data_IF_619956775235
#
_entry.id   IF_619956775235
#
_cell.length_a   1.000
_cell.length_b   1.000
_cell.length_c   1.000
_cell.angle_alpha   90.00
_cell.angle_beta   90.00
_cell.angle_gamma   90.00
#
_symmetry.space_group_name_H-M   'P 1'
#
loop_
_entity.id
_entity.type
_entity.pdbx_description
1 polymer ?
#
# COMPACT_ATOMS: atom_id res chain seq x y z
N UNK A 1 3.49 4.86 -13.92
CA UNK A 1 2.87 5.45 -13.93
C UNK A 1 1.81 6.07 -15.09
N UNK A 2 0.58 5.94 -15.08
CA UNK A 2 -0.14 6.39 -16.82
C UNK A 2 -1.24 7.71 -16.21
N UNK A 3 -0.80 8.47 -17.28
CA UNK A 3 -2.05 9.68 -17.11
C UNK A 3 -3.33 8.99 -17.90
N UNK A 4 -4.34 9.33 -17.74
CA UNK A 4 -5.37 8.87 -18.02
C UNK A 4 -6.22 10.24 -18.36
N UNK A 5 -6.65 10.96 -19.27
CA UNK A 5 -7.12 12.14 -19.79
C UNK A 5 -8.78 11.48 -19.65
N UNK A 6 -9.67 12.30 -18.66
CA UNK A 6 -10.72 11.97 -18.27
C UNK A 6 -11.78 13.36 -18.35
N UNK A 7 -12.21 13.71 -20.07
CA UNK A 7 -12.50 15.21 -20.33
C UNK A 7 -14.19 15.06 -19.64
N UNK A 8 -14.37 16.36 -18.69
CA UNK A 8 -15.33 16.72 -17.99
C UNK A 8 -16.23 17.79 -18.74
N UNK A 9 -17.37 17.76 -18.88
CA UNK A 9 -18.47 18.47 -19.39
C UNK A 9 -18.62 19.93 -18.34
N UNK A 10 -18.27 19.83 -17.15
CA UNK A 10 -18.10 21.47 -16.79
C UNK A 10 -17.05 21.07 -15.39
N UNK A 11 -16.20 22.20 -15.51
CA UNK A 11 -15.06 22.42 -14.73
C UNK A 11 -15.17 22.08 -12.82
N UNK A 12 -14.45 22.17 -12.22
CA UNK A 12 -15.00 22.01 -10.92
C UNK A 12 -15.39 20.45 -10.58
N UNK A 13 -15.68 20.60 -8.82
CA UNK A 13 -16.17 19.60 -8.34
C UNK A 13 -17.51 19.74 -8.06
N UNK A 14 -18.78 18.66 -8.08
CA UNK A 14 -20.31 18.82 -7.11
C UNK A 14 -19.68 19.07 -5.74
N UNK A 15 -20.31 20.11 -4.85
CA UNK A 15 -20.30 20.67 -3.54
C UNK A 15 -18.72 21.16 -3.45
N UNK A 16 -18.68 22.31 -4.66
CA UNK A 16 -17.53 23.12 -4.52
C UNK A 16 -17.78 24.16 -4.89
N UNK A 17 -18.26 25.65 -4.29
CA UNK A 17 -17.72 25.80 -3.07
C UNK A 17 -19.16 25.50 -1.57
N UNK A 18 -20.02 25.19 -2.07
CA UNK A 18 -21.36 24.70 -1.23
C UNK A 18 -22.16 23.07 -1.58
N UNK A 19 -22.70 22.90 -0.46
CA UNK A 19 -23.27 21.62 -0.30
C UNK A 19 -23.96 20.99 -1.83
N UNK A 20 -24.71 22.10 -2.06
CA UNK A 20 -25.95 22.54 -3.10
C UNK A 20 -25.46 22.13 -4.44
N UNK A 21 -23.85 22.47 -4.69
CA UNK A 21 -23.56 22.97 -6.21
C UNK A 21 -23.78 21.54 -6.55
N UNK A 22 -24.22 21.42 -7.83
CA UNK A 22 -23.74 20.37 -8.81
C UNK A 22 -23.00 20.09 -9.81
N UNK A 23 -22.23 19.91 -10.10
CA UNK A 23 -21.48 19.87 -11.59
C UNK A 23 -21.59 18.24 -12.52
N UNK A 24 -21.49 18.35 -13.74
CA UNK A 24 -21.58 17.15 -14.12
C UNK A 24 -20.03 17.21 -14.73
N UNK A 25 -19.68 15.93 -14.11
CA UNK A 25 -18.01 15.42 -14.33
C UNK A 25 -17.88 13.96 -14.86
N UNK A 26 -16.81 13.74 -15.31
CA UNK A 26 -16.51 12.50 -15.93
C UNK A 26 -16.27 11.52 -15.46
N UNK A 27 -15.88 11.72 -13.72
CA UNK A 27 -15.71 10.59 -13.00
C UNK A 27 -16.52 10.47 -11.45
N UNK A 28 -17.96 11.40 -11.75
CA UNK A 28 -18.76 11.68 -10.92
C UNK A 28 -18.08 12.35 -9.37
N UNK A 29 -17.40 13.46 -9.48
CA UNK A 29 -16.95 13.52 -8.22
C UNK A 29 -17.32 14.43 -7.66
N UNK A 30 -17.62 13.92 -5.96
CA UNK A 30 -18.02 15.04 -4.91
C UNK A 30 -17.82 14.79 -3.48
N UNK A 31 -18.07 16.31 -3.21
CA UNK A 31 -17.92 16.58 -1.69
C UNK A 31 -19.06 16.09 -0.94
N UNK A 32 -19.21 16.23 0.48
CA UNK A 32 -19.39 15.64 1.06
C UNK A 32 -20.98 14.48 1.08
N UNK A 33 -20.04 13.37 0.74
CA UNK A 33 -20.32 12.50 1.04
C UNK A 33 -21.16 11.57 2.06
N UNK A 34 -21.99 11.04 2.21
CA UNK A 34 -21.83 10.88 3.80
C UNK A 34 -21.97 12.00 4.90
N UNK A 35 -22.31 13.21 4.05
CA UNK A 35 -22.53 14.11 5.55
C UNK A 35 -21.51 14.72 5.69
N UNK A 36 -20.25 14.15 5.23
CA UNK A 36 -19.03 14.73 5.43
C UNK A 36 -17.99 15.58 4.69
N UNK A 37 -18.30 16.90 4.58
CA UNK A 37 -17.80 17.55 3.74
C UNK A 37 -16.59 17.85 2.66
N UNK A 38 -15.55 17.39 3.67
CA UNK A 38 -14.32 16.74 2.99
C UNK A 38 -13.96 15.38 2.42
N UNK A 39 -15.35 14.55 2.10
CA UNK A 39 -15.02 13.24 1.68
C UNK A 39 -15.21 13.41 0.41
N UNK A 40 -14.50 12.90 -0.10
CA UNK A 40 -14.17 13.38 -2.55
C UNK A 40 -14.41 12.12 -2.73
N UNK A 41 -15.63 11.55 -2.91
CA UNK A 41 -16.17 10.27 -3.26
C UNK A 41 -15.96 10.85 -4.82
N UNK A 42 -16.47 9.43 -5.92
CA UNK A 42 -16.17 9.54 -7.68
C UNK A 42 -16.92 8.08 -7.41
N UNK A 43 -17.99 8.02 -8.67
CA UNK A 43 -18.21 6.99 -9.36
C UNK A 43 -17.48 5.96 -9.75
N UNK A 44 -17.28 4.77 -9.16
CA UNK A 44 -15.92 3.78 -9.40
C UNK A 44 -16.69 2.82 -10.60
N UNK A 45 -17.94 3.17 -11.32
CA UNK A 45 -17.94 2.36 -12.52
C UNK A 45 -17.20 3.43 -13.71
N UNK A 46 -17.42 4.53 -13.80
CA UNK A 46 -16.73 5.31 -14.22
C UNK A 46 -15.17 5.32 -14.49
N UNK A 47 -15.17 5.56 -13.16
CA UNK A 47 -13.52 5.22 -12.85
C UNK A 47 -12.87 4.12 -13.33
N UNK A 48 -13.55 3.21 -13.11
CA UNK A 48 -13.05 1.37 -13.51
C UNK A 48 -13.08 1.64 -15.53
N UNK A 49 -14.18 2.48 -15.93
CA UNK A 49 -14.46 2.13 -17.71
C UNK A 49 -13.09 3.32 -17.69
N UNK A 50 -12.98 4.25 -17.16
CA UNK A 50 -11.46 5.07 -17.90
C UNK A 50 -10.11 4.53 -17.62
N UNK A 51 -9.66 3.77 -16.43
CA UNK A 51 -8.72 2.55 -16.04
C UNK A 51 -8.58 1.83 -17.57
N UNK A 52 -9.49 1.54 -17.73
CA UNK A 52 -9.27 0.63 -18.59
C UNK A 52 -8.14 0.67 -19.99
N UNK A 53 -8.28 1.73 -19.94
CA UNK A 53 -7.08 2.50 -21.15
C UNK A 53 -5.05 2.32 -20.59
N UNK A 54 -5.01 1.84 -18.60
CA UNK A 54 -4.19 1.84 -18.41
C UNK A 54 -4.25 0.11 -17.97
N UNK A 55 -4.35 -1.19 -18.79
CA UNK A 55 -5.02 -2.49 -18.12
C UNK A 55 -3.84 -3.24 -17.13
N UNK A 56 -2.91 -2.44 -16.77
CA UNK A 56 -1.62 -2.81 -16.20
C UNK A 56 -1.53 -1.79 -14.99
N UNK A 57 -2.27 -1.11 -14.90
CA UNK A 57 -2.77 -0.32 -13.28
C UNK A 57 -2.93 -1.16 -12.20
N UNK A 58 -2.49 -1.15 -11.04
CA UNK A 58 -3.06 -2.16 -9.74
C UNK A 58 -3.22 -0.68 -9.09
N UNK A 59 -3.29 0.74 -9.16
CA UNK A 59 -4.04 1.70 -8.38
C UNK A 59 -4.17 2.79 -9.14
N UNK A 60 -5.14 3.54 -8.48
CA UNK A 60 -5.72 4.33 -8.90
C UNK A 60 -5.57 6.00 -8.82
N UNK A 61 -5.06 6.84 -8.93
CA UNK A 61 -5.68 8.32 -8.07
C UNK A 61 -6.13 8.77 -9.36
N UNK A 62 -7.14 9.44 -8.48
CA UNK A 62 -7.99 10.56 -9.26
C UNK A 62 -8.18 11.48 -8.68
N UNK A 63 -7.65 12.71 -9.35
CA UNK A 63 -7.37 14.07 -9.45
C UNK A 63 -8.50 14.94 -9.99
N UNK A 64 -9.34 15.47 -8.75
CA UNK A 64 -10.35 16.12 -8.78
C UNK A 64 -9.75 17.96 -8.95
N UNK A 65 -10.36 18.40 -9.91
CA UNK A 65 -10.48 20.37 -10.31
C UNK A 65 -10.93 20.96 -9.06
N UNK A 66 -10.44 21.29 -8.20
CA UNK A 66 -10.47 21.53 -7.00
C UNK A 66 -9.49 22.50 -5.78
N UNK A 67 -9.36 23.34 -5.34
CA UNK A 67 -8.37 23.82 -4.21
C UNK A 67 -9.27 23.30 -2.85
N UNK A 68 -10.45 22.87 -3.03
CA UNK A 68 -11.44 22.85 -1.73
C UNK A 68 -10.47 21.56 -1.06
N UNK A 69 -10.18 21.43 0.30
CA UNK A 69 -9.71 20.21 1.29
C UNK A 69 -10.75 19.29 1.30
N UNK A 70 -10.19 18.04 1.02
CA UNK A 70 -10.75 16.61 0.88
C UNK A 70 -10.25 15.59 -0.42
N UNK A 71 -10.34 14.36 -0.33
CA UNK A 71 -9.80 13.19 -0.32
C UNK A 71 -10.81 11.90 0.08
N UNK A 72 -10.73 10.81 -0.85
CA UNK A 72 -11.93 9.58 -0.29
C UNK A 72 -10.53 8.03 -0.61
N UNK A 73 -10.06 7.11 -0.05
CA UNK A 73 -9.57 6.28 -0.65
C UNK A 73 -10.45 4.98 -0.17
N UNK A 74 -10.37 4.48 -1.33
CA UNK A 74 -11.02 3.17 -1.95
C UNK A 74 -10.33 1.80 -1.75
N UNK A 75 -10.49 1.57 -1.01
CA UNK A 75 -9.89 -0.48 -1.01
C UNK A 75 -10.59 -1.64 -1.80
N UNK A 76 -10.08 -2.45 -2.46
CA UNK A 76 -10.67 -3.66 -3.47
C UNK A 76 -11.89 -4.05 -2.81
N UNK A 77 -12.01 -3.55 -1.52
CA UNK A 77 -13.49 -4.57 -1.17
C UNK A 77 -14.53 -3.26 -1.63
N UNK A 78 -14.42 -1.71 -1.22
CA UNK A 78 -15.10 -0.75 -1.61
C UNK A 78 -15.20 -0.61 -3.59
N UNK A 79 -14.45 -1.56 -4.01
CA UNK A 79 -14.85 -1.27 -5.92
C UNK A 79 -15.99 -2.33 -6.24
N UNK A 80 -16.14 -1.98 -7.59
CA UNK A 80 -17.35 -2.83 -8.40
C UNK A 80 -16.55 -4.33 -8.58
N UNK A 81 -17.24 -5.94 -8.32
CA UNK A 81 -16.68 -6.79 -8.59
C UNK A 81 -15.85 -6.86 -9.85
N UNK A 82 -14.60 -7.39 -9.87
CA UNK A 82 -14.23 -7.88 -10.86
C UNK A 82 -13.24 -6.38 -11.77
N UNK A 83 -13.07 -5.44 -10.86
CA UNK A 83 -12.71 -4.33 -11.14
C UNK A 83 -10.36 -4.90 -10.93
N UNK A 84 -9.98 -4.33 -11.93
CA UNK A 84 -8.58 -4.60 -12.72
C UNK A 84 -7.69 -3.76 -11.65
N UNK A 85 -7.85 -3.07 -10.86
CA UNK A 85 -6.94 -2.43 -9.83
C UNK A 85 -7.52 -2.75 -8.38
N UNK A 86 -7.11 -2.70 -7.28
CA UNK A 86 -6.51 -2.96 -5.98
C UNK A 86 -6.99 -1.58 -5.15
N UNK A 87 -7.24 -0.28 -5.32
CA UNK A 87 -7.22 0.38 -4.74
C UNK A 87 -7.90 2.00 -5.82
N UNK A 88 -8.23 2.67 -4.89
CA UNK A 88 -8.67 4.38 -5.66
C UNK A 88 -8.46 5.34 -4.60
N UNK A 89 -7.09 6.31 -4.54
CA UNK A 89 -7.31 7.26 -3.94
C UNK A 89 -7.32 8.91 -4.81
N UNK A 90 -8.16 9.86 -3.49
CA UNK A 90 -9.03 10.62 -4.53
C UNK A 90 -8.12 11.98 -3.72
N UNK A 91 -7.84 12.94 -4.19
CA UNK A 91 -7.66 14.11 -4.21
C UNK A 91 -7.89 15.49 -4.94
N UNK A 92 -7.90 16.84 -4.24
CA UNK A 92 -7.75 18.29 -4.96
C UNK A 92 -6.52 18.26 -5.39
N UNK A 93 -6.74 19.07 -6.91
CA UNK A 93 -5.08 19.48 -7.68
C UNK A 93 -4.98 20.60 -7.35
N UNK A 94 -5.55 21.67 -6.59
CA UNK A 94 -5.31 22.96 -6.18
C UNK A 94 -5.28 22.65 -4.95
N UNK A 95 -5.41 22.12 -4.18
CA UNK A 95 -5.44 22.21 -2.45
C UNK A 95 -3.58 22.63 -2.89
N UNK A 96 -3.48 23.12 -1.52
CA UNK A 96 -1.85 23.29 -1.45
C UNK A 96 -1.07 22.53 -0.36
N UNK A 97 -2.16 20.84 -0.06
CA UNK A 97 -1.38 19.82 0.65
C UNK A 97 -1.86 18.83 -0.23
N UNK A 98 -2.60 18.64 -1.30
CA UNK A 98 -2.66 18.15 -2.19
C UNK A 98 -1.96 16.42 -2.39
N UNK A 99 -0.74 16.49 -2.22
CA UNK A 99 0.32 15.31 -2.47
C UNK A 99 0.49 14.61 -0.94
N UNK A 100 -0.10 14.96 -0.33
CA UNK A 100 -0.23 14.68 1.41
C UNK A 100 -1.78 14.43 1.14
N UNK A 101 -2.71 14.71 1.05
CA UNK A 101 -4.20 14.09 0.81
C UNK A 101 -3.92 13.05 -0.36
N UNK A 102 -3.72 13.04 -1.28
CA UNK A 102 -3.31 12.05 -2.38
C UNK A 102 -2.50 10.41 -1.09
N UNK A 103 -1.68 11.07 -0.65
CA UNK A 103 -0.85 9.91 0.31
C UNK A 103 -1.79 9.24 1.51
N UNK A 104 -2.32 10.35 1.90
CA UNK A 104 -3.43 9.52 3.00
C UNK A 104 -4.12 9.23 2.52
N UNK A 105 -4.76 9.69 1.54
CA UNK A 105 -6.36 8.09 0.83
C UNK A 105 -5.18 7.04 0.31
N UNK A 106 -4.24 7.05 0.20
CA UNK A 106 -3.60 5.80 -0.73
C UNK A 106 -3.42 5.11 0.69
N UNK A 107 -3.28 5.32 1.97
CA UNK A 107 -2.89 4.99 3.21
C UNK A 107 -3.88 3.83 3.50
N UNK A 108 -5.28 4.72 3.32
CA UNK A 108 -6.61 3.49 3.55
C UNK A 108 -6.37 2.11 1.84
N UNK A 109 -6.34 2.96 0.85
CA UNK A 109 -6.61 2.43 -0.69
C UNK A 109 -6.00 0.95 -0.44
N UNK A 110 -4.22 1.15 -0.28
CA UNK A 110 -3.48 -0.02 -0.25
C UNK A 110 -2.29 -0.71 1.53
N UNK A 111 -2.94 0.60 2.28
CA UNK A 111 -2.35 0.01 3.75
C UNK A 111 -3.47 -0.50 4.23
N UNK A 112 -4.79 -0.17 3.91
CA UNK A 112 -5.87 -0.78 5.10
C UNK A 112 -5.98 -0.14 6.06
N UNK A 113 -5.58 1.22 6.29
CA UNK A 113 -5.16 2.30 7.42
C UNK A 113 -6.67 2.52 7.52
N UNK A 114 -6.69 3.14 8.87
CA UNK A 114 -7.84 3.84 9.13
C UNK A 114 -7.56 4.99 9.61
N UNK A 115 -8.33 5.91 9.57
CA UNK A 115 -8.08 7.32 10.26
C UNK A 115 -7.47 7.47 11.52
N UNK A 116 -6.95 8.45 11.87
CA UNK A 116 -6.20 8.27 13.52
C UNK A 116 -6.63 9.90 14.16
N UNK A 117 -7.42 10.88 13.28
CA UNK A 117 -8.57 12.03 13.92
C UNK A 117 -9.45 11.45 14.78
N UNK A 118 -10.03 12.43 15.58
CA UNK A 118 -11.11 12.14 16.14
C UNK A 118 -11.41 13.72 16.20
N UNK A 119 -13.47 13.56 16.35
CA UNK A 119 -13.92 14.56 16.23
C UNK A 119 -14.38 15.07 17.91
N UNK A 120 -14.29 16.43 18.06
CA UNK A 120 -15.08 16.58 19.92
C UNK A 120 -16.30 15.92 19.91
N UNK A 121 -17.05 15.43 20.80
CA UNK A 121 -18.56 15.25 20.82
C UNK A 121 -18.75 13.86 20.21
N UNK A 122 -17.82 12.91 19.54
CA UNK A 122 -18.11 11.15 19.12
C UNK A 122 -17.91 10.64 20.00
N UNK A 123 -17.54 10.99 21.31
CA UNK A 123 -17.54 9.98 22.37
C UNK A 123 -16.71 8.76 22.31
N UNK A 124 -17.08 7.76 22.88
CA UNK A 124 -16.19 6.66 23.25
C UNK A 124 -16.58 5.54 21.80
N UNK A 125 -14.96 4.86 21.17
CA UNK A 125 -15.87 4.27 20.27
C UNK A 125 -16.98 3.35 20.46
N UNK A 126 -17.67 2.73 19.63
CA UNK A 126 -19.06 2.45 19.56
C UNK A 126 -18.72 1.21 19.40
N UNK A 127 -18.10 0.39 19.02
CA UNK A 127 -18.03 -1.10 18.41
C UNK A 127 -16.99 -1.73 19.74
N UNK A 128 -17.17 -3.24 20.38
CA UNK A 128 -16.62 -3.50 21.33
C UNK A 128 -15.54 -4.58 20.22
N UNK A 129 -15.92 -4.72 18.89
CA UNK A 129 -15.15 -5.82 17.79
C UNK A 129 -13.67 -4.77 17.62
N UNK A 130 -12.41 -5.21 17.75
CA UNK A 130 -11.24 -4.58 17.14
C UNK A 130 -11.18 -4.43 15.86
N UNK A 131 -11.20 -3.78 15.72
CA UNK A 131 -11.12 -2.95 14.14
C UNK A 131 -9.99 -3.68 13.14
N UNK A 132 -10.23 -4.07 12.24
CA UNK A 132 -9.27 -4.83 11.90
C UNK A 132 -8.12 -3.62 10.97
N UNK A 133 -7.76 -2.56 10.94
CA UNK A 133 -6.66 -1.65 10.49
C UNK A 133 -5.82 -1.34 11.58
N UNK A 134 -4.61 -2.04 11.02
CA UNK A 134 -3.21 -1.96 11.68
C UNK A 134 -2.88 -1.05 12.70
N UNK A 135 -3.47 0.26 12.53
CA UNK A 135 -2.48 1.67 13.40
C UNK A 135 -4.16 1.65 14.11
N UNK A 136 -5.14 1.05 14.87
CA UNK A 136 -5.88 1.51 15.46
C UNK A 136 -6.21 0.19 16.20
N UNK A 137 -6.29 0.20 17.61
CA UNK A 137 -6.50 -0.72 18.44
C UNK A 137 -7.57 -0.42 19.86
N UNK A 138 -8.22 -1.42 20.28
CA UNK A 138 -9.48 -1.22 21.58
C UNK A 138 -8.46 -1.30 22.76
N UNK A 139 -6.94 -2.09 22.63
CA UNK A 139 -6.45 -2.20 23.86
C UNK A 139 -5.60 -1.36 24.11
N UNK A 140 -5.83 -0.55 25.53
CA UNK A 140 -5.18 0.40 26.31
C UNK A 140 -3.85 -0.33 26.47
N UNK A 141 -3.08 -1.44 27.11
CA UNK A 141 -1.69 -1.94 27.30
C UNK A 141 -0.98 -2.02 26.13
N UNK A 142 -0.04 -1.08 25.96
CA UNK A 142 1.26 -1.31 25.35
C UNK A 142 1.41 -2.75 24.62
N UNK A 143 1.55 -3.72 25.57
CA UNK A 143 1.87 -5.14 25.43
C UNK A 143 1.32 -5.70 24.38
N UNK A 144 -0.51 -5.37 24.88
CA UNK A 144 -0.88 -6.65 23.94
C UNK A 144 -1.55 -5.92 22.68
N UNK A 145 -1.21 -4.39 22.03
CA UNK A 145 -1.42 -3.61 20.94
C UNK A 145 -0.91 -4.31 19.44
N UNK A 146 -1.63 -4.43 18.80
CA UNK A 146 -0.76 -4.74 17.39
C UNK A 146 0.23 -4.90 17.07
N UNK A 147 0.72 -3.44 17.49
CA UNK A 147 2.01 -2.92 17.46
C UNK A 147 2.98 -3.52 18.03
N UNK A 148 2.80 -4.14 19.32
CA UNK A 148 4.04 -4.46 20.10
C UNK A 148 5.24 -4.36 19.88
N UNK A 149 5.92 -4.65 18.78
CA UNK A 149 6.85 -5.15 17.89
C UNK A 149 7.69 -3.92 17.90
N UNK A 150 7.16 -2.45 17.90
CA UNK A 150 7.47 -1.34 17.65
C UNK A 150 7.44 -0.41 18.86
N UNK A 151 6.67 -0.82 19.96
CA UNK A 151 6.68 -0.57 21.46
C UNK A 151 8.32 0.34 22.03
N UNK A 152 8.18 2.15 22.50
CA UNK A 152 8.85 2.23 22.28
C UNK A 152 10.06 2.49 20.94
N UNK A 153 10.02 2.07 20.13
CA UNK A 153 10.36 2.48 18.83
C UNK A 153 10.55 4.70 19.04
N UNK A 154 11.47 5.26 18.54
CA UNK A 154 11.26 6.49 18.51
C UNK A 154 10.89 6.48 16.64
N UNK A 155 9.53 7.52 16.35
CA UNK A 155 8.99 7.69 15.20
C UNK A 155 9.63 8.77 14.69
N UNK A 156 9.45 8.50 13.33
CA UNK A 156 9.82 9.79 12.33
C UNK A 156 8.93 11.39 12.76
N UNK A 157 7.45 10.75 13.11
CA UNK A 157 6.50 11.62 13.22
C UNK A 157 6.69 12.79 14.73
N UNK A 158 7.60 12.29 15.54
CA UNK A 158 8.16 12.76 16.63
C UNK A 158 7.96 12.35 18.07
N UNK A 159 6.39 11.37 18.20
CA UNK A 159 6.75 10.67 19.58
C UNK A 159 7.66 9.48 19.56
N UNK A 160 7.68 8.32 20.66
CA UNK A 160 7.83 7.12 20.93
C UNK A 160 6.42 6.54 20.17
N UNK A 161 6.35 5.33 19.56
CA UNK A 161 5.63 4.58 19.57
C UNK A 161 5.31 3.70 21.10
N UNK A 162 3.48 4.24 20.96
CA UNK A 162 2.81 3.43 22.50
C UNK A 162 1.62 3.35 22.15
N UNK A 163 0.46 3.88 23.36
CA UNK A 163 -0.89 3.56 22.97
C UNK A 163 -1.18 4.95 23.02
N UNK A 164 -1.94 5.97 21.93
CA UNK A 164 -2.58 6.92 22.11
C UNK A 164 -3.90 7.21 22.38
N UNK A 165 -4.25 7.51 23.05
CA UNK A 165 -5.93 7.45 23.08
C UNK A 165 -6.87 8.48 22.11
N UNK A 166 -8.01 8.10 21.20
CA UNK A 166 -8.80 8.88 20.53
C UNK A 166 -8.01 8.46 18.83
N UNK A 167 -9.15 7.88 17.75
CA UNK A 167 -8.35 7.96 16.78
C UNK A 167 -9.87 7.34 16.37
N UNK A 168 -9.65 7.03 14.73
CA UNK A 168 -11.14 6.58 14.15
C UNK A 168 -12.40 7.03 14.40
N UNK A 169 -11.98 8.72 14.67
CA UNK A 169 -13.31 9.48 14.39
C UNK A 169 -13.88 9.86 16.17
N UNK A 170 -13.14 8.75 17.15
CA UNK A 170 -13.74 9.09 18.37
C UNK A 170 -12.78 9.18 19.46
N UNK A 171 -13.62 9.88 20.64
CA UNK A 171 -12.18 10.29 21.37
C UNK A 171 -11.32 9.49 22.83
N UNK A 172 -12.43 8.50 22.90
CA UNK A 172 -11.93 7.35 23.90
C UNK A 172 -12.33 6.15 23.77
N UNK A 173 -11.66 4.80 23.90
CA UNK A 173 -11.92 3.59 23.89
C UNK A 173 -11.68 3.20 22.74
N UNK A 174 -10.83 3.93 22.03
CA UNK A 174 -10.06 3.12 20.64
C UNK A 174 -8.57 4.34 21.10
N UNK A 175 -7.40 3.01 20.54
CA UNK A 175 -5.82 3.96 20.56
C UNK A 175 -5.18 4.00 19.52
N UNK A 176 -4.37 5.05 18.90
CA UNK A 176 -3.24 4.73 17.80
C UNK A 176 -2.21 4.91 18.38
N UNK A 177 -0.77 4.18 17.09
CA UNK A 177 0.39 3.81 17.75
C UNK A 177 1.28 5.14 18.19
N UNK A 178 1.04 6.41 17.65
CA UNK A 178 1.76 7.97 17.95
C UNK A 178 1.26 8.97 18.26
N UNK A 179 1.88 9.98 18.68
CA UNK A 179 0.88 11.14 18.67
C UNK A 179 0.14 12.08 17.61
N UNK A 180 0.79 11.86 16.51
CA UNK A 180 0.31 12.18 15.37
C UNK A 180 0.90 11.24 13.70
N UNK A 181 0.52 11.11 12.99
CA UNK A 181 1.22 10.26 11.81
C UNK A 181 0.53 11.79 10.45
N UNK A 182 0.80 10.60 9.03
CA UNK A 182 -0.06 11.71 8.24
C UNK A 182 -1.83 10.86 8.30
N UNK A 183 -1.73 9.72 8.92
CA UNK A 183 -3.18 9.28 9.06
C UNK A 183 -3.96 10.45 10.07
N UNK A 184 -3.29 10.87 10.73
CA UNK A 184 -4.14 12.08 11.90
C UNK A 184 -4.33 13.31 11.02
N UNK A 185 -3.15 13.61 10.74
CA UNK A 185 -2.79 15.22 10.41
C UNK A 185 -1.79 15.90 9.71
N UNK A 186 -2.31 16.69 8.57
CA UNK A 186 -1.90 16.89 7.36
C UNK A 186 0.14 18.02 7.65
N UNK A 187 -0.33 18.13 9.15
CA UNK A 187 1.14 19.36 9.57
C UNK A 187 2.21 18.02 9.70
N UNK A 188 2.13 16.99 9.94
CA UNK A 188 3.42 15.53 9.45
C UNK A 188 2.78 15.04 8.02
N UNK A 189 4.10 15.04 7.40
CA UNK A 189 4.52 14.24 6.61
C UNK A 189 4.65 13.22 6.12
N UNK A 190 4.47 12.19 7.52
CA UNK A 190 5.03 11.07 7.71
C UNK A 190 4.10 9.91 8.21
N UNK A 191 3.88 8.78 7.63
CA UNK A 191 3.37 8.05 8.34
C UNK A 191 3.93 7.41 9.44
N UNK A 192 3.50 7.21 10.62
CA UNK A 192 4.30 5.90 11.50
C UNK A 192 4.66 5.08 11.08
N UNK A 193 5.85 4.29 11.83
CA UNK A 193 5.72 2.99 11.68
C UNK A 193 5.26 1.98 11.70
N UNK A 194 3.57 1.71 11.74
CA UNK A 194 3.05 0.79 11.66
C UNK A 194 2.21 1.10 10.22
N UNK A 195 1.71 2.32 10.64
CA UNK A 195 0.83 2.64 9.11
C UNK A 195 1.94 2.14 7.84
N UNK A 196 3.75 2.68 7.99
CA UNK A 196 4.58 2.85 6.79
C UNK A 196 4.61 0.73 7.08
N UNK A 197 4.47 0.14 8.20
CA UNK A 197 5.22 -1.66 7.92
C UNK A 197 3.69 -1.55 7.29
N UNK A 198 2.79 -1.33 7.32
CA UNK A 198 0.92 -1.80 6.33
C UNK A 198 1.32 -1.10 5.48
N UNK A 199 1.80 -0.14 4.99
CA UNK A 199 2.01 0.46 3.25
C UNK A 199 3.24 -0.34 2.73
N UNK A 200 4.24 -0.78 3.06
CA UNK A 200 5.07 -2.25 2.71
C UNK A 200 4.12 -3.06 2.10
N UNK A 201 3.34 -3.73 3.27
CA UNK A 201 2.74 -5.03 3.16
C UNK A 201 1.67 -5.09 2.29
N UNK A 202 0.72 -3.55 1.78
CA UNK A 202 0.00 -3.26 0.85
C UNK A 202 0.95 -3.48 -0.48
N UNK A 203 1.83 -2.43 -1.02
CA UNK A 203 2.46 -2.93 -2.13
C UNK A 203 3.00 -4.03 -2.60
N UNK A 204 3.35 -4.74 -1.34
CA UNK A 204 4.18 -6.69 -1.82
C UNK A 204 2.96 -7.27 -2.07
N UNK A 205 1.37 -6.83 -1.44
CA UNK A 205 0.30 -7.31 -1.81
C UNK A 205 0.25 -7.68 -3.54
N UNK A 206 0.36 -6.14 -4.01
CA UNK A 206 0.28 -6.19 -5.45
C UNK A 206 1.63 -6.31 -6.73
N UNK A 207 2.51 -5.85 -5.97
CA UNK A 207 4.02 -5.97 -6.82
C UNK A 207 4.98 -7.13 -5.78
N UNK A 208 5.52 -7.76 -6.96
CA UNK A 208 6.39 -9.17 -6.89
C UNK A 208 7.88 -8.26 -6.64
N UNK A 209 8.79 -8.12 -5.93
CA UNK A 209 10.55 -7.51 -5.81
C UNK A 209 10.87 -8.51 -6.85
N UNK A 210 11.02 -9.61 -7.13
CA UNK A 210 11.60 -10.51 -7.78
C UNK A 210 10.96 -11.22 -9.30
N UNK A 211 11.39 -9.93 -10.65
CA UNK A 211 10.68 -11.06 -11.62
C UNK A 211 11.57 -11.87 -12.71
N UNK A 212 11.19 -12.31 -13.80
CA UNK A 212 12.26 -12.65 -14.74
C UNK A 212 11.33 -12.65 -16.17
N UNK A 213 11.94 -12.23 -16.98
CA UNK A 213 11.44 -12.64 -18.56
C UNK A 213 11.14 -13.98 -18.92
N UNK A 214 11.74 -14.87 -17.92
CA UNK A 214 11.78 -16.36 -18.18
C UNK A 214 10.50 -16.98 -17.92
N UNK A 215 9.74 -17.32 -18.31
CA UNK A 215 8.27 -18.23 -17.84
C UNK A 215 9.06 -19.38 -17.04
N UNK A 216 8.86 -19.47 -15.87
CA UNK A 216 8.35 -20.24 -14.92
C UNK A 216 8.23 -22.04 -15.02
N UNK A 217 6.76 -21.65 -15.96
CA UNK A 217 5.73 -22.83 -16.38
C UNK A 217 6.17 -23.68 -17.84
N UNK A 218 8.16 -23.44 -18.26
CA UNK A 218 8.41 -24.05 -19.42
C UNK A 218 9.89 -24.70 -19.04
N UNK A 219 10.45 -25.84 -18.83
CA UNK A 219 11.73 -26.41 -18.90
C UNK A 219 12.47 -25.11 -19.29
N UNK A 220 13.98 -25.14 -18.30
CA UNK A 220 14.99 -24.42 -18.81
C UNK A 220 16.54 -25.40 -19.28
N UNK A 221 17.03 -25.22 -20.66
CA UNK A 221 17.99 -26.19 -20.64
C UNK A 221 19.37 -25.64 -20.02
N UNK A 222 20.18 -26.94 -19.20
CA UNK A 222 21.22 -26.75 -17.65
C UNK A 222 21.66 -25.91 -18.49
N UNK A 223 22.68 -25.21 -19.75
CA UNK A 223 23.32 -24.48 -20.49
C UNK A 223 22.46 -22.74 -20.82
N UNK A 224 20.91 -22.60 -20.21
CA UNK A 224 20.88 -21.57 -20.80
C UNK A 224 20.54 -20.44 -19.46
N UNK A 225 20.87 -19.22 -19.74
CA UNK A 225 21.12 -18.07 -18.90
C UNK A 225 19.38 -17.65 -18.36
N UNK A 226 19.35 -18.38 -16.58
CA UNK A 226 18.40 -17.72 -16.23
C UNK A 226 18.86 -16.21 -15.79
N UNK A 227 17.51 -15.11 -15.87
CA UNK A 227 17.73 -13.87 -15.80
C UNK A 227 16.70 -13.78 -14.92
N UNK A 228 17.09 -13.00 -13.86
CA UNK A 228 16.21 -12.01 -12.91
C UNK A 228 16.60 -10.86 -12.81
N UNK A 229 15.20 -9.57 -12.52
CA UNK A 229 15.68 -8.74 -12.01
C UNK A 229 14.67 -8.13 -10.68
N UNK A 230 15.70 -7.66 -10.08
CA UNK A 230 14.96 -6.81 -8.87
C UNK A 230 14.23 -5.62 -9.14
N UNK A 231 13.32 -5.27 -8.22
CA UNK A 231 12.71 -4.07 -8.14
C UNK A 231 13.38 -3.12 -7.80
N UNK A 232 13.42 -1.88 -8.46
CA UNK A 232 14.23 -0.43 -8.41
C UNK A 232 13.81 -0.27 -6.86
N UNK A 233 13.90 -0.57 -5.68
CA UNK A 233 13.36 0.06 -4.28
C UNK A 233 14.79 0.59 -3.36
N UNK A 234 15.40 1.11 -4.17
CA UNK A 234 16.42 1.40 -3.91
C UNK A 234 16.53 2.77 -2.89
N UNK A 235 16.64 2.52 -1.28
CA UNK A 235 16.67 3.12 -0.07
C UNK A 235 15.67 2.78 0.74
N UNK A 236 14.58 2.39 0.04
CA UNK A 236 13.32 1.96 0.49
C UNK A 236 13.43 0.38 1.14
N UNK A 237 14.28 -0.76 0.59
CA UNK A 237 13.92 -1.80 0.89
C UNK A 237 15.23 -2.71 1.05
N UNK A 238 15.44 -3.49 1.66
CA UNK A 238 16.85 -3.94 1.42
C UNK A 238 16.94 -5.50 1.44
N UNK A 239 16.44 -5.61 -0.09
CA UNK A 239 16.45 -6.68 -0.92
C UNK A 239 17.47 -7.44 -0.81
N UNK A 240 17.80 -8.98 -0.75
CA UNK A 240 18.38 -9.46 -1.03
C UNK A 240 17.82 -11.04 -1.88
N UNK A 241 18.57 -11.07 -2.95
CA UNK A 241 18.41 -12.24 -3.86
C UNK A 241 19.59 -13.55 -3.23
N UNK A 242 18.68 -14.34 -3.43
CA UNK A 242 19.28 -15.90 -2.75
C UNK A 242 19.27 -17.11 -4.24
N UNK A 243 20.28 -18.04 -4.37
CA UNK A 243 20.03 -18.80 -5.54
C UNK A 243 19.83 -20.64 -4.40
N UNK A 244 19.14 -21.12 -5.61
CA UNK A 244 19.32 -22.53 -5.05
C UNK A 244 18.93 -23.49 -6.10
N UNK A 245 19.49 -24.81 -5.37
CA UNK A 245 19.86 -26.10 -6.82
C UNK A 245 19.20 -26.95 -5.75
N UNK A 246 18.18 -27.86 -6.63
CA UNK A 246 17.34 -28.87 -6.22
C UNK A 246 16.83 -28.44 -4.23
N UNK A 247 16.33 -26.80 -3.80
CA UNK A 247 16.52 -26.93 -2.39
C UNK A 247 17.74 -26.09 -2.00
N UNK A 248 18.56 -26.47 -2.16
CA UNK A 248 19.89 -26.34 -1.35
C UNK A 248 20.39 -24.70 -2.05
N UNK A 249 20.76 -23.84 -1.07
CA UNK A 249 21.30 -22.95 -1.14
C UNK A 249 22.32 -22.84 -1.47
N UNK A 250 22.69 -22.04 -2.99
CA UNK A 250 24.12 -21.81 -3.54
C UNK A 250 24.35 -20.28 -3.02
N UNK A 251 25.83 -20.17 -2.07
CA UNK A 251 25.88 -18.84 -1.69
C UNK A 251 26.59 -18.08 -2.49
N UNK A 252 27.36 -18.31 -3.54
CA UNK A 252 28.17 -17.82 -4.12
C UNK A 252 27.62 -17.13 -5.47
N UNK A 253 26.26 -17.73 -5.38
CA UNK A 253 25.34 -16.72 -6.44
C UNK A 253 24.57 -15.95 -6.12
N UNK A 254 24.73 -15.92 -4.46
CA UNK A 254 23.88 -14.49 -3.64
C UNK A 254 23.93 -13.02 -4.85
N UNK A 255 23.01 -12.59 -4.75
CA UNK A 255 23.07 -11.23 -5.18
C UNK A 255 23.41 -11.33 -6.97
N UNK A 256 23.57 -12.44 -7.75
CA UNK A 256 24.19 -12.37 -8.71
C UNK A 256 22.23 -12.30 -9.71
N UNK A 257 22.11 -11.37 -10.77
CA UNK A 257 21.13 -11.15 -11.51
C UNK A 257 20.84 -12.30 -12.74
N UNK A 258 22.10 -13.37 -13.32
CA UNK A 258 21.98 -14.00 -14.10
C UNK A 258 22.51 -15.26 -13.56
N UNK A 259 22.44 -16.90 -13.51
CA UNK A 259 23.04 -17.71 -13.68
C UNK A 259 22.71 -18.99 -14.98
N UNK A 260 23.33 -19.93 -14.67
CA UNK A 260 22.94 -21.26 -15.61
C UNK A 260 23.16 -21.89 -14.48
N UNK A 261 21.68 -22.84 -14.82
CA UNK A 261 21.50 -24.27 -13.72
C UNK A 261 22.96 -25.13 -13.95
N UNK A 262 23.59 -25.30 -15.14
CA UNK A 262 24.59 -25.95 -14.86
C UNK A 262 25.89 -25.32 -14.11
N UNK A 263 25.79 -23.91 -13.75
CA UNK A 263 27.25 -23.08 -13.20
C UNK A 263 26.49 -23.57 -11.22
N UNK A 264 25.01 -23.52 -11.38
CA UNK A 264 24.21 -23.89 -9.85
C UNK A 264 25.00 -25.43 -9.40
N UNK A 265 24.75 -26.09 -10.68
CA UNK A 265 24.88 -27.87 -10.03
C UNK A 265 26.42 -28.47 -10.46
N UNK A 266 27.20 -27.79 -10.45
CA UNK A 266 28.75 -27.90 -10.87
C UNK A 266 29.15 -29.14 -11.03
N UNK A 267 29.16 -30.46 -10.54
CA UNK A 267 29.38 -31.81 -11.64
C UNK A 267 28.16 -32.41 -10.90
N UNK A 268 27.17 -32.04 -10.32
CA UNK A 268 25.87 -32.61 -10.58
C UNK A 268 25.07 -32.26 -11.61
N UNK A 269 23.76 -33.27 -11.47
CA UNK A 269 22.52 -32.39 -12.17
C UNK A 269 21.82 -31.74 -11.20
N UNK A 270 21.07 -31.28 -11.91
CA UNK A 270 20.28 -30.29 -11.18
C UNK A 270 19.08 -30.44 -11.83
N UNK A 271 17.88 -30.36 -10.96
CA UNK A 271 16.17 -30.81 -11.57
C UNK A 271 15.65 -29.13 -11.36
N UNK A 272 15.94 -28.47 -10.83
CA UNK A 272 15.45 -27.21 -10.15
C UNK A 272 16.40 -26.07 -9.53
N UNK A 273 16.06 -25.43 -10.34
CA UNK A 273 17.06 -23.55 -10.58
C UNK A 273 15.68 -22.68 -9.41
N UNK A 274 15.64 -22.28 -8.21
CA UNK A 274 14.75 -21.41 -7.48
C UNK A 274 15.77 -20.45 -7.44
N UNK A 275 15.16 -18.67 -7.55
CA UNK A 275 15.32 -17.38 -7.33
C UNK A 275 15.14 -16.99 -5.82
N UNK A 276 14.50 -16.47 -4.65
CA UNK A 276 14.47 -16.16 -4.06
C UNK A 276 14.77 -14.70 -3.57
N UNK A 277 13.92 -14.24 -3.27
CA UNK A 277 14.48 -12.30 -2.84
C UNK A 277 13.40 -12.72 -1.28
N UNK A 278 13.80 -11.74 -0.37
CA UNK A 278 13.29 -11.10 1.16
C UNK A 278 13.85 -10.11 1.27
N UNK A 279 12.81 -9.03 1.69
CA UNK A 279 13.14 -7.61 2.26
C UNK A 279 13.49 -7.77 3.59
N UNK A 280 14.96 -7.60 4.18
CA UNK A 280 15.53 -7.47 4.90
C UNK A 280 15.58 -6.23 5.66
N UNK A 281 14.58 -5.50 5.68
CA UNK A 281 14.35 -3.73 5.50
C UNK A 281 14.43 -3.83 7.12
N UNK A 282 14.34 -3.18 8.22
CA UNK A 282 14.04 -2.88 9.43
C UNK A 282 12.94 -1.93 9.73
N UNK A 283 12.28 -1.56 8.62
CA UNK A 283 10.40 -0.86 8.62
C UNK A 283 9.90 -2.03 8.01
N UNK A 284 9.73 -3.27 8.39
CA UNK A 284 8.93 -4.49 8.86
C UNK A 284 9.62 -5.27 10.02
N UNK A 285 8.34 -5.34 10.98
CA UNK A 285 8.85 -6.24 12.32
C UNK A 285 7.91 -7.23 12.23
N UNK A 286 7.23 -7.06 11.51
CA UNK A 286 6.10 -8.30 11.82
C UNK A 286 6.91 -9.73 10.45
N UNK A 287 6.67 -10.97 11.45
CA UNK A 287 6.79 -11.74 10.68
C UNK A 287 6.65 -11.94 9.35
N UNK A 288 4.90 -12.10 9.76
CA UNK A 288 3.62 -12.39 8.44
C UNK A 288 3.91 -11.31 7.69
N UNK A 289 4.33 -9.78 7.81
CA UNK A 289 4.42 -8.99 6.18
C UNK A 289 5.80 -9.52 5.55
N UNK A 290 7.23 -9.77 7.03
CA UNK A 290 8.04 -10.48 6.22
C UNK A 290 7.98 -11.17 5.39
N UNK A 291 7.28 -12.57 6.02
CA UNK A 291 6.88 -13.49 4.80
C UNK A 291 6.03 -12.95 3.49
N UNK A 292 5.27 -12.13 3.32
CA UNK A 292 4.89 -11.52 2.21
C UNK A 292 5.47 -10.71 1.35
N UNK A 293 6.42 -10.30 1.91
CA UNK A 293 7.35 -9.36 1.57
C UNK A 293 8.57 -10.24 0.82
N UNK A 294 8.60 -11.14 0.50
CA UNK A 294 9.54 -12.19 -0.06
C UNK A 294 8.70 -12.70 -1.32
N UNK A 295 9.42 -13.16 -2.57
CA UNK A 295 8.92 -14.20 -3.51
C UNK A 295 9.57 -14.72 -4.05
N UNK A 296 9.54 -15.58 -4.55
CA UNK A 296 10.29 -16.51 -5.50
C UNK A 296 9.91 -17.23 -7.20
N UNK A 297 10.84 -17.49 -7.72
CA UNK A 297 10.85 -17.97 -8.93
C UNK A 297 11.30 -19.27 -9.16
N UNK A 298 10.95 -20.28 -9.47
CA UNK A 298 11.53 -21.69 -9.90
C UNK A 298 11.67 -21.85 -11.56
N UNK A 299 12.37 -22.98 -11.64
CA UNK A 299 12.37 -23.39 -13.08
C UNK A 299 13.06 -25.05 -13.20
N UNK A 300 11.94 -25.86 -13.56
CA UNK A 300 12.51 -27.12 -14.04
C UNK A 300 13.38 -26.86 -15.01
N UNK A 301 14.67 -28.06 -14.71
CA UNK A 301 15.80 -28.31 -15.76
C UNK A 301 15.60 -28.95 -16.50
N UNK A 302 16.24 -29.24 -17.91
CA UNK A 302 16.22 -30.45 -18.69
C UNK A 302 17.23 -30.41 -19.75
#
# INVERSE_FOLDING_TARGET
IWLVDTPSPESGVSGDPTADVKRTTALGSSFFCDGLERLLCIDPDSVTRYAAAAPAADIVFVIANSAKYGGAGYSAVDLPPGTPFHGVATMSSDNDRSYLIGAHELGHSIGHLADEYQYAGYGPYPSADEPEAANLTLRRDPAAAKWRRWLGAQDPTGSAVGTYEGGGYYETGVYRPTETSLMRDLSSSDFDVVGREAMIAGFYADADALTSPLATSRPVASARNVTVRLAPLIGLARLRLDWYADGKRIPWAAGRMAVTPRELAGRRSVHRVTAVVSDGTGAVRDPRVRQAASNSLTWTVR
#
